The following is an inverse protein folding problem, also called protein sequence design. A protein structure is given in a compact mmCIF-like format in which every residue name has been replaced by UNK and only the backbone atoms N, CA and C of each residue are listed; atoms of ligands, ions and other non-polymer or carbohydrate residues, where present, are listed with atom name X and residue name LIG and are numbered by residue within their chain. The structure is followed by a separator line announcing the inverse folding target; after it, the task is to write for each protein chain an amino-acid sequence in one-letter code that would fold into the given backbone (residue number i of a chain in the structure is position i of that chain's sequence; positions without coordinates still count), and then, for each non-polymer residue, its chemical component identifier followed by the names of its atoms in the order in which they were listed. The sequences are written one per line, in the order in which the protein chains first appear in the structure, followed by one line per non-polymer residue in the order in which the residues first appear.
data_IF_815690984239
#
_entry.id   IF_815690984239
#
_cell.length_a   1.000
_cell.length_b   1.000
_cell.length_c   1.000
_cell.angle_alpha   90.00
_cell.angle_beta   90.00
_cell.angle_gamma   90.00
#
_symmetry.space_group_name_H-M   'P 1'
#
loop_
_entity.id
_entity.type
_entity.pdbx_description
1 polymer ?
#
# COMPACT_ATOMS: atom_id res chain seq x y z
N UNK A 1 22.77 -18.31 -8.92
CA UNK A 1 22.61 -18.41 -7.46
C UNK A 1 22.21 -16.94 -6.51
N UNK A 2 22.68 -16.36 -6.73
CA UNK A 2 22.26 -14.93 -6.06
C UNK A 2 20.94 -14.24 -6.52
N UNK A 3 20.81 -14.51 -7.65
CA UNK A 3 19.49 -13.88 -8.34
C UNK A 3 18.02 -14.23 -7.52
N UNK A 4 18.33 -16.22 -7.32
CA UNK A 4 17.26 -17.11 -6.91
C UNK A 4 16.89 -16.56 -5.54
N UNK A 5 17.19 -15.88 -4.34
CA UNK A 5 17.27 -15.05 -3.00
C UNK A 5 16.70 -13.82 -3.02
N UNK A 6 16.72 -13.34 -4.59
CA UNK A 6 15.74 -12.08 -4.86
C UNK A 6 14.52 -11.86 -5.45
N UNK A 7 14.10 -13.29 -5.99
CA UNK A 7 13.04 -13.33 -5.99
C UNK A 7 12.06 -14.17 -5.14
N UNK A 8 12.37 -13.94 -4.20
CA UNK A 8 11.72 -14.90 -3.05
C UNK A 8 10.98 -13.80 -1.93
N UNK A 9 11.21 -12.59 -1.86
CA UNK A 9 11.19 -11.93 -0.51
C UNK A 9 10.13 -10.82 -0.66
N UNK A 10 10.05 -9.94 -1.96
CA UNK A 10 9.60 -8.84 -2.08
C UNK A 10 8.81 -8.31 -3.55
N UNK A 11 8.29 -9.22 -4.19
CA UNK A 11 7.04 -8.61 -4.77
C UNK A 11 6.08 -7.47 -4.16
N UNK A 12 5.63 -6.80 -5.52
CA UNK A 12 5.09 -5.59 -5.36
C UNK A 12 3.62 -6.06 -4.58
N UNK A 13 3.05 -7.19 -4.97
CA UNK A 13 2.00 -8.26 -4.32
C UNK A 13 2.35 -7.49 -2.69
N UNK A 14 3.58 -7.91 -2.20
CA UNK A 14 3.92 -7.66 -0.77
C UNK A 14 3.57 -6.29 0.20
N UNK A 15 3.96 -5.12 -0.74
CA UNK A 15 3.62 -3.88 -0.56
C UNK A 15 1.83 -3.40 -0.44
N UNK A 16 1.21 -4.35 -1.92
CA UNK A 16 -0.19 -3.75 -1.74
C UNK A 16 -1.21 -4.74 -1.15
N UNK A 17 -0.38 -5.65 -0.48
CA UNK A 17 -1.24 -7.09 0.36
C UNK A 17 -0.81 -6.56 1.92
N UNK A 18 -0.06 -6.08 2.74
CA UNK A 18 0.62 -5.45 4.12
C UNK A 18 -0.61 -4.50 4.38
N UNK A 19 -0.82 -3.36 3.62
CA UNK A 19 -2.35 -2.55 4.54
C UNK A 19 -3.28 -3.56 4.47
N UNK A 20 -3.96 -3.89 3.38
CA UNK A 20 -5.00 -4.87 3.47
C UNK A 20 -5.28 -5.76 4.58
N UNK A 21 -4.20 -6.58 4.90
CA UNK A 21 -4.12 -7.49 5.97
C UNK A 21 -3.90 -7.05 6.78
N UNK A 22 -3.54 -5.48 7.70
CA UNK A 22 -3.22 -4.37 8.48
C UNK A 22 -4.87 -4.24 8.77
N UNK A 23 -5.91 -4.06 8.20
CA UNK A 23 -6.76 -3.86 8.01
C UNK A 23 -7.93 -4.59 8.55
N UNK A 24 -7.58 -5.73 7.71
CA UNK A 24 -8.06 -7.14 8.33
C UNK A 24 -8.29 -7.12 9.36
N UNK A 25 -6.87 -7.51 10.08
CA UNK A 25 -6.37 -7.81 11.79
C UNK A 25 -6.68 -6.65 12.22
N UNK A 26 -7.36 -5.54 12.17
CA UNK A 26 -7.78 -4.39 12.96
C UNK A 26 -9.57 -4.18 12.98
N UNK A 27 -10.36 -5.16 11.60
CA UNK A 27 -11.28 -5.45 12.25
C UNK A 27 -12.21 -6.31 13.21
N UNK A 28 -10.87 -7.12 13.27
CA UNK A 28 -11.41 -8.56 14.26
C UNK A 28 -11.12 -7.87 15.68
N UNK A 29 -10.88 -6.70 16.10
CA UNK A 29 -10.44 -6.15 17.01
C UNK A 29 -11.80 -5.76 17.66
N UNK A 30 -12.44 -5.95 18.97
CA UNK A 30 -12.98 -5.09 19.30
C UNK A 30 -12.87 -3.52 20.10
N UNK A 31 -14.08 -3.11 19.79
CA UNK A 31 -13.99 -1.21 19.62
C UNK A 31 -13.67 -0.82 21.64
N UNK A 32 -13.61 -1.84 22.25
CA UNK A 32 -12.90 -1.73 23.91
C UNK A 32 -12.02 -1.10 23.83
N UNK A 33 -10.74 -1.76 23.16
CA UNK A 33 -9.55 -1.86 22.88
C UNK A 33 -8.80 -0.80 22.27
N UNK A 34 -8.97 0.52 22.22
CA UNK A 34 -8.62 1.48 21.90
C UNK A 34 -6.80 1.72 21.28
N UNK A 35 -6.46 1.42 22.39
CA UNK A 35 -4.94 1.51 22.91
C UNK A 35 -4.33 0.28 22.05
N UNK A 36 -5.25 -0.49 21.92
CA UNK A 36 -4.04 -2.14 21.01
C UNK A 36 -4.80 -1.97 19.83
N UNK A 37 -5.87 -1.16 19.45
CA UNK A 37 -6.26 -1.00 18.04
C UNK A 37 -4.86 -0.41 17.73
N UNK A 38 -4.69 1.30 18.05
CA UNK A 38 -4.06 2.51 17.55
C UNK A 38 -2.55 1.65 17.42
N UNK A 39 -2.28 1.03 18.51
CA UNK A 39 -0.81 0.52 18.32
C UNK A 39 -0.49 -0.68 17.25
N UNK A 40 -1.60 -1.56 16.84
CA UNK A 40 -1.72 -2.31 15.99
C UNK A 40 -1.46 -1.94 14.74
N UNK A 41 -2.20 -0.94 14.56
CA UNK A 41 -2.33 -0.16 13.24
C UNK A 41 -0.99 0.69 12.75
N UNK A 42 -0.44 1.39 14.04
CA UNK A 42 0.80 1.81 14.14
C UNK A 42 1.75 0.64 13.77
N UNK A 43 2.32 -0.48 13.91
CA UNK A 43 2.61 -1.52 13.34
C UNK A 43 2.46 -1.85 12.09
N UNK A 44 1.95 -1.97 11.84
CA UNK A 44 0.82 -2.13 10.29
C UNK A 44 1.70 -1.05 9.36
N UNK A 45 1.37 -0.11 10.05
CA UNK A 45 1.85 1.18 8.53
C UNK A 45 3.53 0.88 8.86
N UNK A 46 4.05 0.99 9.86
CA UNK A 46 5.40 1.22 9.69
C UNK A 46 6.34 -0.05 9.25
N UNK A 47 5.49 -1.39 9.38
CA UNK A 47 6.17 -2.38 8.37
C UNK A 47 5.48 -2.42 7.03
N UNK A 48 4.30 -1.52 6.10
CA UNK A 48 4.00 -0.82 4.95
C UNK A 48 5.32 -0.26 4.56
N UNK A 49 5.57 0.93 5.53
CA UNK A 49 6.87 2.30 5.48
C UNK A 49 8.39 1.21 5.18
N UNK A 50 8.78 0.06 5.96
CA UNK A 50 9.89 -0.40 5.61
C UNK A 50 9.71 -1.43 4.08
N UNK A 51 8.53 -2.28 4.25
CA UNK A 51 8.37 -2.51 2.64
C UNK A 51 8.75 -1.51 1.47
N UNK A 52 8.10 -0.39 1.84
CA UNK A 52 8.91 0.62 0.56
C UNK A 52 10.07 0.82 0.64
N UNK A 53 10.49 1.22 1.79
CA UNK A 53 11.82 1.50 1.88
C UNK A 53 12.90 0.03 0.98
N UNK A 54 12.58 -1.17 1.36
CA UNK A 54 13.18 -2.13 0.94
C UNK A 54 13.02 -1.85 -0.79
N UNK A 55 11.91 -1.50 -1.09
CA UNK A 55 11.95 -1.38 -2.88
C UNK A 55 13.01 -0.54 -3.02
N UNK A 56 12.47 0.73 -2.71
CA UNK A 56 13.14 1.48 -3.13
C UNK A 56 14.80 1.36 -2.80
N UNK A 57 15.58 1.03 -1.91
CA UNK A 57 17.05 0.44 -1.86
C UNK A 57 16.87 -0.85 -3.18
N UNK A 58 16.14 -0.91 -3.43
CA UNK A 58 16.33 -2.14 -4.37
C UNK A 58 15.82 -1.76 -6.17
N UNK A 59 15.46 -0.75 -6.03
CA UNK A 59 15.55 0.13 -7.84
C UNK A 59 16.89 0.59 -8.07
N UNK A 60 16.43 0.08 -9.29
CA UNK A 60 17.98 0.80 -10.13
C UNK A 60 17.67 1.75 -10.93
N UNK A 61 18.28 2.54 -10.70
CA UNK A 61 18.14 4.09 -11.28
C UNK A 61 18.83 4.39 -12.82
N UNK A 62 19.46 3.26 -13.18
CA UNK A 62 20.21 3.19 -14.28
C UNK A 62 19.43 2.85 -15.44
N UNK A 63 18.05 2.99 -15.32
CA UNK A 63 17.32 2.50 -16.26
C UNK A 63 16.07 2.99 -16.19
N UNK A 64 15.44 3.98 -17.28
CA UNK A 64 13.90 4.40 -17.58
C UNK A 64 13.30 3.78 -17.43
N UNK A 65 12.86 2.01 -17.27
CA UNK A 65 11.95 1.15 -17.51
C UNK A 65 11.65 0.86 -16.09
N UNK A 66 9.94 0.70 -16.43
CA UNK A 66 9.15 0.01 -15.36
C UNK A 66 9.88 -1.11 -14.51
N UNK A 67 10.23 -1.23 -13.48
CA UNK A 67 10.83 -2.31 -12.56
C UNK A 67 9.48 -2.72 -12.11
N UNK A 68 9.80 -4.27 -11.79
CA UNK A 68 8.93 -4.98 -10.36
C UNK A 68 7.46 -5.69 -11.52
N UNK A 69 7.70 -6.01 -12.80
CA UNK A 69 5.97 -5.46 -13.58
C UNK A 69 5.86 -6.90 -13.29
N UNK A 70 4.31 -6.85 -12.89
CA UNK A 70 3.61 -7.84 -12.96
C UNK A 70 2.48 -7.88 -13.99
N UNK A 71 1.86 -8.88 -14.42
CA UNK A 71 0.85 -9.12 -15.20
C UNK A 71 0.37 -10.26 -14.96
N UNK A 72 -1.27 -9.76 -14.93
CA UNK A 72 -2.09 -10.60 -14.59
C UNK A 72 -3.16 -10.30 -15.77
N UNK A 73 -3.89 -11.36 -16.23
CA UNK A 73 -4.49 -11.47 -16.83
C UNK A 73 -6.30 -11.51 -16.39
N UNK A 74 -6.83 -10.38 -16.54
CA UNK A 74 -8.28 -10.12 -16.06
C UNK A 74 -9.00 -10.90 -17.37
N UNK A 75 -9.38 -9.94 -18.07
CA UNK A 75 -10.28 -10.41 -19.10
C UNK A 75 -9.42 -10.74 -20.41
N UNK A 76 -9.40 -12.24 -20.32
CA UNK A 76 -8.70 -13.31 -21.53
C UNK A 76 -9.20 -12.33 -23.36
N UNK A 77 -10.48 -12.21 -23.10
CA UNK A 77 -11.43 -12.17 -24.40
C UNK A 77 -11.08 -10.81 -24.79
N UNK A 78 -10.45 -9.84 -23.99
CA UNK A 78 -10.82 -8.74 -24.16
C UNK A 78 -9.45 -8.02 -24.33
N UNK A 79 -8.42 -8.81 -23.81
CA UNK A 79 -6.92 -8.36 -23.86
C UNK A 79 -6.85 -7.31 -23.17
N UNK A 80 -7.26 -7.19 -21.97
CA UNK A 80 -7.46 -6.75 -20.91
C UNK A 80 -6.63 -7.20 -19.80
N UNK A 81 -5.32 -7.28 -19.63
CA UNK A 81 -4.20 -7.28 -18.89
C UNK A 81 -4.51 -6.36 -17.49
N UNK A 82 -4.07 -6.64 -16.23
CA UNK A 82 -3.61 -5.56 -15.46
C UNK A 82 -2.07 -5.76 -15.64
N UNK A 83 -1.16 -5.29 -15.79
CA UNK A 83 -0.12 -4.03 -16.25
C UNK A 83 -0.11 -3.42 -14.37
N UNK A 84 0.74 -3.90 -13.29
CA UNK A 84 1.42 -3.27 -12.81
C UNK A 84 2.74 -3.21 -13.02
N UNK A 85 3.40 -1.86 -12.31
CA UNK A 85 4.83 -1.64 -12.30
C UNK A 85 5.01 0.02 -12.03
N UNK A 86 6.50 -0.42 -11.29
CA UNK A 86 7.11 0.87 -10.59
C UNK A 86 7.96 1.59 -11.27
N UNK A 87 7.62 2.74 -11.55
CA UNK A 87 8.70 3.46 -12.25
C UNK A 87 9.37 4.46 -10.98
N UNK A 88 10.66 5.11 -11.52
CA UNK A 88 11.20 5.90 -10.48
C UNK A 88 10.94 7.15 -9.90
N UNK A 89 9.58 7.96 -10.34
CA UNK A 89 8.47 9.18 -10.11
C UNK A 89 7.65 8.28 -9.07
N UNK A 90 6.69 6.88 -9.56
CA UNK A 90 5.84 6.50 -8.86
C UNK A 90 6.63 5.98 -7.28
N UNK A 91 7.68 5.53 -7.44
CA UNK A 91 8.02 5.02 -6.29
C UNK A 91 8.46 6.21 -5.29
N UNK A 92 8.82 7.13 -5.81
CA UNK A 92 9.16 7.83 -4.52
C UNK A 92 7.23 8.63 -3.95
N UNK A 93 6.51 8.72 -4.51
CA UNK A 93 5.06 8.89 -4.09
C UNK A 93 4.54 7.57 -3.26
N UNK A 94 5.04 6.61 -3.66
CA UNK A 94 4.80 5.19 -2.87
C UNK A 94 5.30 5.52 -1.44
N UNK A 95 6.72 5.68 -1.32
CA UNK A 95 7.47 6.07 -0.15
C UNK A 95 6.78 7.49 0.56
N UNK A 96 6.42 8.14 -0.16
CA UNK A 96 5.81 9.07 0.85
C UNK A 96 4.64 8.94 1.51
N UNK A 97 3.79 8.20 0.48
CA UNK A 97 2.49 7.72 0.91
C UNK A 97 2.33 6.83 2.49
N UNK A 98 3.09 5.77 1.80
CA UNK A 98 3.79 4.75 3.36
C UNK A 98 4.26 5.42 4.77
N UNK A 99 4.74 6.15 4.34
CA UNK A 99 5.60 7.58 5.56
C UNK A 99 4.38 8.58 5.70
N UNK A 100 3.53 8.79 5.49
CA UNK A 100 2.68 9.76 5.57
C UNK A 100 1.26 9.02 6.84
N UNK A 101 1.06 7.97 6.51
CA UNK A 101 0.17 6.93 7.20
C UNK A 101 0.51 7.12 8.73
N UNK A 102 1.47 6.24 8.76
CA UNK A 102 2.20 6.13 10.79
C UNK A 102 1.91 7.23 10.58
N UNK A 103 2.54 8.79 10.71
CA UNK A 103 2.29 10.10 11.03
C UNK A 103 0.72 10.63 11.34
N UNK A 104 0.16 9.87 10.48
CA UNK A 104 -1.46 10.50 10.45
C UNK A 104 -2.37 9.48 11.69
N UNK A 105 -1.77 8.50 12.17
CA UNK A 105 -2.16 7.42 12.56
C UNK A 105 -1.42 8.54 14.41
N UNK A 106 -0.49 8.73 14.48
CA UNK A 106 0.35 9.13 15.47
C UNK A 106 -0.60 10.64 15.87
N UNK A 107 -0.81 11.23 15.15
CA UNK A 107 -1.15 12.55 14.84
C UNK A 107 -3.13 12.50 15.84
N UNK A 108 -3.67 11.35 15.09
CA UNK A 108 -4.72 11.05 15.36
C UNK A 108 -4.88 10.56 17.29
N UNK A 109 -3.76 10.51 18.04
CA UNK A 109 -3.78 9.69 18.80
C UNK A 109 -4.56 10.78 19.93
N UNK A 110 -4.22 11.92 20.11
CA UNK A 110 -4.80 12.38 20.84
C UNK A 110 -5.96 13.54 20.49
N UNK A 111 -6.05 13.47 19.15
CA UNK A 111 -7.47 14.53 18.72
C UNK A 111 -8.68 13.69 18.79
N UNK A 112 -8.45 12.34 18.89
CA UNK A 112 -10.13 11.46 18.14
C UNK A 112 -10.13 10.74 18.85
N UNK A 113 -11.40 11.23 19.94
CA UNK A 113 -12.47 10.04 21.05
C UNK A 113 -13.40 9.84 20.81
N UNK A 114 -13.88 9.99 19.42
CA UNK A 114 -15.12 9.18 19.27
C UNK A 114 -14.38 8.64 17.69
N UNK A 115 -15.19 7.26 17.64
CA UNK A 115 -14.89 6.34 16.35
C UNK A 115 -13.60 6.20 16.17
N UNK A 116 -12.64 5.68 17.01
CA UNK A 116 -11.46 6.13 17.05
C UNK A 116 -10.79 4.52 16.02
N UNK A 117 -11.53 3.27 16.16
CA UNK A 117 -11.32 2.42 15.68
C UNK A 117 -11.59 1.99 13.84
N UNK A 118 -12.63 3.02 13.74
CA UNK A 118 -12.72 3.33 12.12
C UNK A 118 -12.16 4.53 11.49
N UNK A 119 -11.41 5.23 12.18
CA UNK A 119 -10.32 6.12 11.81
C UNK A 119 -9.08 5.16 11.52
N UNK A 120 -8.89 4.36 12.51
CA UNK A 120 -7.46 3.52 12.14
C UNK A 120 -7.44 2.65 11.43
N UNK A 121 -8.78 1.91 10.80
CA UNK A 121 -9.01 0.99 10.08
C UNK A 121 -8.98 2.14 8.40
N UNK A 122 -9.37 2.98 8.03
CA UNK A 122 -9.63 3.41 7.02
C UNK A 122 -8.09 4.23 6.17
N UNK A 123 -7.34 4.73 7.14
CA UNK A 123 -6.01 4.69 6.58
C UNK A 123 -5.36 3.33 5.96
N UNK A 124 -5.00 2.76 6.09
CA UNK A 124 -4.54 1.56 5.75
C UNK A 124 -5.83 1.26 4.55
N UNK A 125 -6.59 1.04 4.27
CA UNK A 125 -7.39 0.92 2.85
C UNK A 125 -7.20 2.16 2.17
N UNK A 126 -7.15 3.46 2.82
CA UNK A 126 -6.86 4.37 2.13
C UNK A 126 -5.21 4.45 1.29
N UNK A 127 -4.36 3.82 2.98
CA UNK A 127 -2.91 3.75 1.82
C UNK A 127 -2.80 2.42 0.75
N UNK A 128 -3.24 1.64 0.69
CA UNK A 128 -3.21 0.48 -0.24
C UNK A 128 -3.75 1.00 -1.18
N UNK A 129 -5.36 1.87 -1.67
CA UNK A 129 -5.58 2.17 -3.02
C UNK A 129 -4.39 3.19 -3.21
N UNK A 130 -3.77 4.19 -2.81
CA UNK A 130 -2.76 5.23 -3.06
C UNK A 130 -1.92 4.22 -3.71
N UNK A 131 -1.13 3.07 -3.06
CA UNK A 131 -0.01 2.68 -3.54
C UNK A 131 -0.46 1.72 -4.64
N UNK A 132 -1.71 1.31 -4.72
CA UNK A 132 -2.17 1.01 -6.17
C UNK A 132 -2.61 1.85 -7.28
N UNK A 133 -2.85 2.81 -6.97
CA UNK A 133 -3.03 3.98 -8.08
C UNK A 133 -1.38 4.61 -8.39
N UNK A 134 -0.31 4.34 -8.08
CA UNK A 134 0.87 4.83 -8.16
C UNK A 134 1.43 3.19 -9.00
N UNK A 135 1.22 2.04 -8.84
CA UNK A 135 1.58 0.93 -9.43
C UNK A 135 0.92 0.45 -10.89
N UNK A 136 -0.16 1.41 -10.86
CA UNK A 136 -1.01 1.07 -12.20
C UNK A 136 -0.56 1.74 -13.83
N UNK A 137 -0.41 0.59 -14.79
CA UNK A 137 0.31 1.11 -15.87
C UNK A 137 -1.02 1.43 -16.89
N UNK A 138 -1.74 0.86 -16.33
CA UNK A 138 -2.89 0.91 -17.45
C UNK A 138 -3.96 2.19 -16.76
N UNK A 139 -4.63 2.73 -18.00
CA UNK A 139 -5.05 3.87 -17.73
C UNK A 139 -6.52 3.71 -17.09
N UNK A 140 -7.21 3.14 -17.51
CA UNK A 140 -8.23 2.87 -17.04
C UNK A 140 -8.67 2.17 -15.58
N UNK A 141 -7.67 1.40 -15.00
CA UNK A 141 -7.68 0.87 -14.19
C UNK A 141 -6.71 1.57 -12.84
N UNK A 142 -5.65 2.78 -13.57
CA UNK A 142 -5.42 4.28 -12.50
C UNK A 142 -6.37 5.28 -12.22
N UNK A 143 -7.43 5.14 -13.45
CA UNK A 143 -8.70 6.18 -13.21
C UNK A 143 -9.70 5.21 -12.04
N UNK A 144 -10.17 3.95 -11.95
CA UNK A 144 -11.26 3.47 -11.14
C UNK A 144 -10.14 3.52 -9.63
N UNK A 145 -8.96 3.19 -9.68
CA UNK A 145 -8.27 3.36 -8.61
C UNK A 145 -8.37 4.94 -7.68
N UNK A 146 -7.90 5.73 -8.61
CA UNK A 146 -8.08 6.86 -8.07
C UNK A 146 -9.15 7.59 -8.10
N UNK A 147 -10.40 7.20 -8.50
CA UNK A 147 -12.13 7.77 -8.10
C UNK A 147 -12.13 6.62 -6.81
N UNK A 148 -12.02 5.66 -6.30
CA UNK A 148 -11.77 4.96 -5.09
C UNK A 148 -11.35 5.07 -3.97
N UNK A 149 -10.16 6.27 -4.12
CA UNK A 149 -9.38 7.14 -3.06
C UNK A 149 -10.43 7.99 -2.84
N UNK A 150 -11.56 8.50 -3.41
CA UNK A 150 -12.45 9.28 -3.26
C UNK A 150 -12.79 8.92 -1.76
N UNK A 151 -13.58 7.31 -2.04
CA UNK A 151 -14.57 6.55 -1.04
C UNK A 151 -14.15 6.83 1.05
N UNK A 152 -12.67 6.40 1.04
CA UNK A 152 -11.99 6.98 2.30
C UNK A 152 -11.54 7.84 2.55
N UNK A 153 -11.56 9.33 1.66
CA UNK A 153 -11.04 10.69 2.15
C UNK A 153 -12.28 11.34 2.60
#
# INVERSE_FOLDING_TARGET
MLRQFRECYFDLSGLILCPVLGSIILLSIPNSRIRLIRFIGLCASLLTFSYSLVLWIQSDSSTAESQFVGTIRWLPYENINLYMGIDGISLFFVVLTTFLIPIRILAGWSSIESYAKEYVIVFPICEFLMIAVFCMLDLLLFHAFSESVLIPM
#
